data_IF_481787870429
#
_entry.id   IF_481787870429
#
_cell.length_a   1.000
_cell.length_b   1.000
_cell.length_c   1.000
_cell.angle_alpha   90.00
_cell.angle_beta   90.00
_cell.angle_gamma   90.00
#
_symmetry.space_group_name_H-M   'P 1'
#
loop_
_entity.id
_entity.type
_entity.pdbx_description
1 polymer ?
#
# COMPACT_ATOMS: atom_id res chain seq x y z
N UNK A 1 -34.04 -21.79 33.73
CA UNK A 1 -33.38 -23.22 34.04
C UNK A 1 -33.78 -23.41 32.36
N UNK A 2 -34.91 -23.23 31.59
CA UNK A 2 -35.25 -23.55 29.69
C UNK A 2 -34.43 -22.23 29.47
N UNK A 3 -34.34 -21.58 29.64
CA UNK A 3 -33.86 -20.27 28.63
C UNK A 3 -31.95 -19.98 28.86
N UNK A 4 -31.26 -20.67 29.56
CA UNK A 4 -30.24 -21.24 29.82
C UNK A 4 -29.79 -22.56 28.75
N UNK A 5 -30.47 -23.36 28.99
CA UNK A 5 -30.73 -24.73 27.91
C UNK A 5 -31.19 -24.07 26.82
N UNK A 6 -31.68 -23.09 26.45
CA UNK A 6 -32.21 -22.41 24.26
C UNK A 6 -30.50 -21.95 24.32
N UNK A 7 -30.43 -21.16 24.86
CA UNK A 7 -28.88 -20.43 24.57
C UNK A 7 -27.84 -21.24 24.41
N UNK A 8 -27.61 -22.25 25.66
CA UNK A 8 -26.62 -23.13 25.61
C UNK A 8 -26.96 -24.07 24.55
N UNK A 9 -27.88 -24.41 23.76
CA UNK A 9 -27.89 -25.25 22.81
C UNK A 9 -28.32 -24.28 21.63
N UNK A 10 -28.04 -23.16 21.22
CA UNK A 10 -27.73 -22.26 19.91
C UNK A 10 -26.05 -22.20 20.36
N UNK A 11 -25.67 -22.18 21.14
CA UNK A 11 -24.31 -21.66 21.43
C UNK A 11 -22.99 -23.12 21.38
N UNK A 12 -23.57 -24.56 21.00
CA UNK A 12 -23.72 -25.66 21.91
C UNK A 12 -24.17 -26.41 20.12
N UNK A 13 -25.33 -25.56 19.57
CA UNK A 13 -25.31 -26.15 18.22
C UNK A 13 -24.55 -25.04 17.07
N UNK A 14 -24.33 -23.86 17.11
CA UNK A 14 -22.99 -23.03 16.19
C UNK A 14 -21.80 -23.63 16.83
N UNK A 15 -21.07 -24.49 17.79
CA UNK A 15 -19.92 -24.83 18.28
C UNK A 15 -19.70 -26.27 17.67
N UNK A 16 -21.05 -27.12 17.56
CA UNK A 16 -20.58 -28.38 17.20
C UNK A 16 -20.95 -28.24 15.40
N UNK A 17 -21.37 -26.66 14.56
CA UNK A 17 -21.64 -26.37 13.45
C UNK A 17 -19.79 -26.07 13.30
N UNK A 18 -19.23 -25.65 13.83
CA UNK A 18 -17.88 -25.18 13.65
C UNK A 18 -16.91 -25.96 13.73
N UNK A 19 -17.32 -27.15 14.73
CA UNK A 19 -16.05 -28.10 14.94
C UNK A 19 -16.27 -29.11 13.96
N UNK A 20 -17.46 -29.84 13.49
CA UNK A 20 -18.12 -30.38 12.58
C UNK A 20 -17.86 -29.53 11.18
N UNK A 21 -16.95 -30.39 10.29
CA UNK A 21 -17.21 -29.42 9.34
C UNK A 21 -18.22 -29.98 8.01
N UNK A 22 -19.42 -30.32 8.29
CA UNK A 22 -20.66 -30.75 7.78
C UNK A 22 -21.53 -29.29 7.61
N UNK A 23 -20.66 -28.43 7.00
CA UNK A 23 -22.05 -26.81 6.78
C UNK A 23 -21.88 -27.57 5.17
N UNK A 24 -23.55 -27.40 5.26
CA UNK A 24 -23.82 -27.58 3.67
C UNK A 24 -23.49 -26.71 2.82
N UNK A 25 -22.90 -27.22 1.44
CA UNK A 25 -22.22 -26.39 0.39
C UNK A 25 -23.21 -25.56 -0.24
N UNK A 26 -24.77 -25.68 0.01
CA UNK A 26 -25.55 -24.39 -0.49
C UNK A 26 -25.38 -23.37 0.41
N UNK A 27 -24.93 -23.66 1.97
CA UNK A 27 -25.24 -23.02 2.84
C UNK A 27 -23.74 -21.95 2.75
N UNK A 28 -22.84 -23.06 2.50
CA UNK A 28 -21.24 -22.19 2.31
C UNK A 28 -21.41 -20.78 1.19
N UNK A 29 -21.71 -21.12 -0.20
CA UNK A 29 -22.10 -20.71 -1.16
C UNK A 29 -23.01 -19.46 -0.74
N UNK A 30 -24.23 -19.57 -0.18
CA UNK A 30 -24.78 -18.21 0.24
C UNK A 30 -23.93 -17.84 1.28
N UNK A 31 -23.41 -17.85 2.26
CA UNK A 31 -22.92 -17.33 3.39
C UNK A 31 -21.29 -16.69 2.72
N UNK A 32 -20.56 -16.61 1.64
CA UNK A 32 -19.65 -16.07 0.87
C UNK A 32 -20.25 -15.28 -0.07
N UNK A 33 -21.40 -15.06 -0.31
CA UNK A 33 -22.48 -14.21 -1.03
C UNK A 33 -22.51 -13.17 -0.05
N UNK A 34 -23.14 -13.55 0.90
CA UNK A 34 -23.46 -12.68 2.47
C UNK A 34 -22.32 -11.85 2.98
N UNK A 35 -21.11 -12.55 2.74
CA UNK A 35 -19.59 -11.74 3.25
C UNK A 35 -19.02 -10.60 2.00
N UNK A 36 -19.61 -11.16 0.34
CA UNK A 36 -18.87 -10.67 -0.40
C UNK A 36 -19.60 -9.19 -0.37
N UNK A 37 -20.88 -9.14 -0.37
CA UNK A 37 -21.79 -7.68 -0.29
C UNK A 37 -21.95 -6.98 1.31
N UNK A 38 -21.71 -5.57 1.14
CA UNK A 38 -21.82 -5.06 2.41
C UNK A 38 -23.49 -4.86 2.51
N UNK A 39 -23.51 -4.98 2.06
CA UNK A 39 -25.33 -4.55 1.91
C UNK A 39 -26.09 -5.88 2.71
N UNK A 40 -25.90 -6.97 1.89
CA UNK A 40 -26.31 -8.42 2.56
C UNK A 40 -25.53 -8.50 3.71
N UNK A 41 -24.83 -8.49 4.58
CA UNK A 41 -23.76 -8.64 5.68
C UNK A 41 -24.69 -7.58 6.49
N UNK A 42 -24.94 -6.35 6.17
CA UNK A 42 -25.76 -5.70 7.09
C UNK A 42 -26.74 -5.74 7.14
N UNK A 43 -27.68 -6.74 6.36
CA UNK A 43 -29.49 -6.77 6.13
C UNK A 43 -29.27 -7.96 7.06
N UNK A 44 -28.44 -8.88 7.30
CA UNK A 44 -28.27 -10.39 7.83
C UNK A 44 -28.05 -10.14 9.04
N UNK A 45 -26.77 -8.84 9.39
CA UNK A 45 -27.00 -8.16 11.34
C UNK A 45 -27.80 -7.77 11.77
N UNK A 46 -28.96 -6.85 10.83
CA UNK A 46 -29.76 -6.41 11.41
C UNK A 46 -31.11 -7.50 11.87
N UNK A 47 -31.30 -7.78 11.00
CA UNK A 47 -31.88 -9.02 11.11
C UNK A 47 -31.49 -10.17 12.53
N UNK A 48 -30.79 -10.74 12.78
CA UNK A 48 -30.17 -11.15 13.65
C UNK A 48 -30.26 -10.50 14.94
N UNK A 49 -30.07 -9.31 15.06
CA UNK A 49 -30.35 -8.24 16.11
C UNK A 49 -31.82 -8.38 16.07
N UNK A 50 -32.57 -8.11 15.29
CA UNK A 50 -33.84 -7.82 15.90
C UNK A 50 -34.81 -9.32 16.15
N UNK A 51 -34.14 -10.65 15.78
CA UNK A 51 -34.40 -11.58 16.37
C UNK A 51 -33.91 -11.82 17.59
N UNK A 52 -33.04 -11.73 17.87
CA UNK A 52 -31.94 -11.61 19.44
C UNK A 52 -33.07 -10.93 20.42
N UNK A 53 -33.81 -9.41 19.94
CA UNK A 53 -34.56 -8.86 20.62
C UNK A 53 -35.55 -9.26 21.15
N UNK A 54 -36.30 -9.89 19.65
CA UNK A 54 -37.73 -10.34 20.07
C UNK A 54 -37.54 -11.51 21.10
N UNK A 55 -36.61 -12.33 20.81
CA UNK A 55 -36.72 -13.55 21.80
C UNK A 55 -36.18 -12.72 23.43
N UNK A 56 -36.57 -11.70 23.18
CA UNK A 56 -35.99 -11.22 24.99
C UNK A 56 -37.53 -11.34 25.48
N UNK A 57 -38.53 -10.75 24.31
CA UNK A 57 -40.06 -10.19 24.62
C UNK A 57 -41.14 -11.77 24.68
N UNK A 58 -40.42 -12.76 23.90
CA UNK A 58 -41.54 -13.86 24.14
C UNK A 58 -41.71 -14.45 25.35
N UNK A 59 -40.68 -14.34 25.84
CA UNK A 59 -40.84 -15.09 27.59
C UNK A 59 -41.76 -13.91 28.30
N UNK A 60 -40.85 -12.80 28.27
CA UNK A 60 -41.90 -11.69 29.23
C UNK A 60 -43.80 -11.89 28.62
N UNK A 61 -44.01 -11.99 27.21
CA UNK A 61 -45.44 -12.51 27.42
C UNK A 61 -45.66 -13.71 27.77
N UNK A 62 -45.07 -14.62 28.17
CA UNK A 62 -45.45 -15.43 28.39
C UNK A 62 -45.42 -15.43 30.40
N UNK A 63 -45.72 -14.45 31.26
CA UNK A 63 -45.38 -14.37 32.60
C UNK A 63 -46.77 -14.11 32.77
N UNK A 64 -47.26 -14.14 34.17
CA UNK A 64 -48.31 -13.65 34.19
C UNK A 64 -47.98 -11.97 34.69
N UNK A 65 -49.76 -11.59 34.14
CA UNK A 65 -49.38 -9.97 34.58
C UNK A 65 -50.75 -9.51 35.28
N UNK A 66 -51.18 -10.18 36.09
CA UNK A 66 -52.19 -9.61 37.63
C UNK A 66 -52.07 -9.04 38.30
N UNK A 67 -52.25 -7.87 38.76
CA UNK A 67 -51.76 -7.41 39.55
C UNK A 67 -52.01 -7.73 40.76
N UNK A 68 -50.77 -8.07 41.39
CA UNK A 68 -50.86 -8.62 42.66
C UNK A 68 -51.63 -8.12 44.05
N UNK A 69 -51.71 -6.80 43.79
CA UNK A 69 -52.18 -5.83 45.11
C UNK A 69 -53.86 -6.04 45.08
N UNK A 70 -54.60 -5.79 43.68
CA UNK A 70 -56.10 -5.94 43.11
C UNK A 70 -56.69 -7.69 43.81
N UNK A 71 -55.35 -8.27 43.48
CA UNK A 71 -55.65 -10.09 43.98
C UNK A 71 -55.43 -10.16 45.21
N UNK A 72 -54.46 -9.56 46.07
CA UNK A 72 -54.61 -9.51 47.68
C UNK A 72 -55.61 -9.71 48.17
N UNK A 73 -56.01 -8.27 47.53
CA UNK A 73 -57.88 -7.34 48.18
C UNK A 73 -58.77 -8.21 47.99
N UNK A 74 -58.99 -8.87 46.83
CA UNK A 74 -59.55 -9.68 46.42
C UNK A 74 -59.70 -11.17 47.27
N UNK A 75 -58.62 -11.73 47.69
CA UNK A 75 -58.27 -12.92 48.57
C UNK A 75 -58.88 -12.69 49.62
N UNK A 76 -58.16 -11.53 50.41
CA UNK A 76 -58.23 -11.34 52.01
C UNK A 76 -59.81 -10.33 52.23
N UNK A 77 -60.56 -9.92 51.28
CA UNK A 77 -61.92 -9.47 51.08
C UNK A 77 -61.27 -7.76 51.85
N UNK A 78 -60.24 -7.20 51.33
CA UNK A 78 -60.42 -5.67 52.09
C UNK A 78 -59.87 -4.85 50.62
N UNK A 79 -59.79 -3.60 50.66
CA UNK A 79 -59.63 -2.72 49.52
C UNK A 79 -58.10 -2.99 48.65
N UNK A 80 -57.47 -2.67 47.58
CA UNK A 80 -56.60 -2.97 47.28
C UNK A 80 -55.67 -1.45 47.68
N UNK A 81 -56.04 -0.22 48.47
CA UNK A 81 -55.59 0.94 48.95
C UNK A 81 -55.13 0.47 49.83
N UNK A 82 -55.42 -0.74 50.65
CA UNK A 82 -55.10 -0.95 52.29
C UNK A 82 -53.76 -2.08 52.11
N UNK A 83 -53.70 -2.71 51.15
CA UNK A 83 -52.51 -3.79 51.19
C UNK A 83 -51.41 -3.15 51.23
N UNK A 84 -50.93 -2.52 52.33
CA UNK A 84 -49.47 -2.57 52.75
C UNK A 84 -48.50 -3.64 53.12
N UNK A 85 -47.59 -3.16 52.65
CA UNK A 85 -46.16 -4.05 52.40
C UNK A 85 -46.05 -4.98 53.90
N UNK A 86 -46.33 -4.21 54.60
CA UNK A 86 -46.57 -5.46 56.04
C UNK A 86 -47.23 -6.52 55.96
N UNK A 87 -49.10 -6.49 55.33
CA UNK A 87 -49.29 -7.46 55.41
C UNK A 87 -48.94 -8.66 53.86
N UNK A 88 -48.64 -8.15 52.91
CA UNK A 88 -47.68 -8.89 51.83
C UNK A 88 -46.32 -9.50 53.07
N UNK A 89 -45.79 -9.21 53.75
CA UNK A 89 -44.32 -9.57 55.15
C UNK A 89 -45.13 -10.78 55.35
N UNK A 90 -45.85 -10.57 55.74
CA UNK A 90 -46.61 -11.52 56.60
C UNK A 90 -46.66 -12.48 56.44
N UNK A 91 -47.46 -12.22 54.99
CA UNK A 91 -47.95 -13.70 53.78
C UNK A 91 -47.21 -14.26 52.96
N UNK A 92 -46.01 -14.13 53.35
CA UNK A 92 -44.81 -14.58 52.77
C UNK A 92 -44.36 -16.16 52.65
N UNK A 93 -45.47 -17.02 53.17
CA UNK A 93 -45.78 -17.90 53.20
C UNK A 93 -46.11 -18.63 51.74
N UNK A 94 -47.32 -17.78 50.92
CA UNK A 94 -48.12 -18.01 50.07
C UNK A 94 -47.74 -17.09 48.93
N UNK A 95 -46.78 -15.96 49.52
CA UNK A 95 -46.29 -15.03 47.81
C UNK A 95 -44.78 -14.99 48.61
N UNK A 96 -43.74 -15.57 47.96
CA UNK A 96 -42.71 -15.38 47.75
C UNK A 96 -41.82 -14.76 46.49
N UNK A 97 -40.73 -14.71 46.71
CA UNK A 97 -40.00 -14.20 45.53
C UNK A 97 -39.33 -15.97 44.91
N UNK A 98 -39.69 -16.81 45.27
CA UNK A 98 -39.51 -18.20 44.28
C UNK A 98 -40.69 -18.53 44.33
N UNK A 99 -41.64 -18.40 44.67
CA UNK A 99 -42.87 -18.96 43.83
C UNK A 99 -42.74 -18.37 42.44
N UNK A 100 -42.61 -19.89 41.64
CA UNK A 100 -42.76 -19.83 40.69
C UNK A 100 -44.59 -19.88 39.65
N UNK A 101 -45.14 -20.54 40.38
CA UNK A 101 -46.92 -20.98 40.25
C UNK A 101 -47.81 -19.46 40.52
N UNK A 102 -48.29 -19.14 39.20
CA UNK A 102 -48.93 -17.93 38.70
C UNK A 102 -49.38 -17.53 40.21
N UNK A 103 -49.32 -16.02 40.70
CA UNK A 103 -50.32 -15.54 41.85
C UNK A 103 -52.27 -16.08 41.16
N UNK A 104 -52.98 -16.04 42.47
CA UNK A 104 -54.03 -16.21 42.23
C UNK A 104 -54.66 -16.68 41.10
N UNK A 105 -54.62 -18.03 41.08
CA UNK A 105 -54.72 -19.20 39.95
C UNK A 105 -54.54 -18.91 38.49
N UNK A 106 -53.67 -17.71 38.48
CA UNK A 106 -53.55 -17.45 37.03
C UNK A 106 -52.60 -18.76 36.45
N UNK A 107 -53.48 -19.16 35.28
CA UNK A 107 -52.40 -20.13 34.42
C UNK A 107 -51.04 -20.17 33.74
N UNK A 108 -50.87 -18.64 34.25
CA UNK A 108 -48.94 -18.32 33.72
C UNK A 108 -48.04 -18.17 35.00
N UNK A 109 -46.55 -18.35 34.52
CA UNK A 109 -45.78 -18.33 35.91
C UNK A 109 -45.74 -17.30 36.11
N UNK A 110 -45.28 -16.77 37.35
CA UNK A 110 -44.65 -15.64 37.96
C UNK A 110 -43.00 -15.20 37.21
N UNK A 111 -42.70 -14.02 36.97
CA UNK A 111 -41.51 -13.69 36.41
C UNK A 111 -41.05 -12.74 37.46
N UNK A 112 -40.97 -13.09 38.53
CA UNK A 112 -40.24 -12.33 40.02
C UNK A 112 -39.07 -11.28 39.86
N UNK A 113 -38.13 -11.62 38.96
CA UNK A 113 -36.69 -10.84 38.35
C UNK A 113 -37.14 -10.24 36.84
N UNK A 114 -37.77 -8.99 36.51
CA UNK A 114 -38.59 -8.72 34.91
C UNK A 114 -36.87 -7.77 34.62
N UNK A 115 -35.85 -7.42 35.66
CA UNK A 115 -34.94 -7.01 35.49
C UNK A 115 -33.73 -7.77 34.14
N UNK A 116 -33.69 -8.62 33.99
CA UNK A 116 -33.76 -9.98 33.03
C UNK A 116 -33.99 -9.70 31.55
N UNK A 117 -35.32 -8.82 31.45
CA UNK A 117 -35.30 -8.49 30.01
C UNK A 117 -34.58 -6.91 29.96
N UNK A 118 -34.40 -5.87 30.70
CA UNK A 118 -33.42 -5.28 30.81
C UNK A 118 -32.54 -5.49 30.47
N UNK A 119 -31.35 -6.43 30.65
CA UNK A 119 -30.44 -7.07 30.41
C UNK A 119 -30.34 -7.50 29.09
N UNK A 120 -31.01 -7.97 28.79
CA UNK A 120 -31.36 -8.99 26.98
C UNK A 120 -31.36 -7.93 26.36
N UNK A 121 -31.93 -6.72 26.58
CA UNK A 121 -32.15 -5.46 25.91
C UNK A 121 -31.02 -4.84 25.34
N UNK A 122 -29.94 -4.55 26.49
CA UNK A 122 -28.51 -3.53 26.50
C UNK A 122 -28.10 -5.15 25.98
N UNK A 123 -27.92 -6.08 26.05
CA UNK A 123 -27.17 -7.00 24.90
C UNK A 123 -27.16 -6.62 23.75
N UNK A 124 -28.48 -6.70 23.23
CA UNK A 124 -29.37 -6.37 21.54
C UNK A 124 -28.45 -4.96 21.03
N UNK A 125 -28.73 -4.00 22.24
CA UNK A 125 -28.34 -3.00 22.13
C UNK A 125 -26.41 -2.61 21.67
N UNK A 126 -26.26 -3.18 22.39
CA UNK A 126 -24.58 -3.17 22.39
C UNK A 126 -24.04 -4.46 21.33
N UNK A 127 -25.13 -5.29 20.50
CA UNK A 127 -24.58 -5.92 19.39
C UNK A 127 -25.14 -5.02 18.31
N UNK A 128 -25.99 -3.94 18.38
CA UNK A 128 -26.12 -2.89 17.53
C UNK A 128 -24.54 -2.03 16.95
N UNK A 129 -23.92 -2.12 18.55
CA UNK A 129 -23.02 -1.00 18.19
C UNK A 129 -21.88 -1.54 17.57
N UNK A 130 -21.66 -2.72 18.19
CA UNK A 130 -20.37 -3.57 17.28
C UNK A 130 -20.11 -4.47 16.28
N UNK A 131 -21.55 -5.11 15.49
CA UNK A 131 -21.09 -5.60 14.59
C UNK A 131 -22.34 -5.22 13.86
N UNK A 132 -22.61 -4.13 13.27
CA UNK A 132 -23.33 -3.66 12.17
C UNK A 132 -22.13 -2.45 11.83
N UNK A 133 -22.04 -2.51 10.49
CA UNK A 133 -21.00 -2.06 9.64
C UNK A 133 -21.77 -1.09 9.02
N UNK A 134 -22.54 0.00 9.78
CA UNK A 134 -23.60 1.12 9.38
C UNK A 134 -23.15 2.24 9.55
N UNK A 135 -23.51 3.61 9.39
CA UNK A 135 -23.47 4.85 9.53
C UNK A 135 -23.98 5.06 10.95
N UNK A 136 -23.06 5.89 11.94
CA UNK A 136 -23.82 6.04 13.00
C UNK A 136 -25.09 6.33 13.18
N UNK A 137 -25.65 7.42 12.13
CA UNK A 137 -26.76 7.45 12.26
C UNK A 137 -28.01 6.42 11.55
N UNK A 138 -27.41 5.22 11.18
CA UNK A 138 -28.32 3.98 11.03
C UNK A 138 -28.26 3.32 12.27
N UNK A 139 -26.74 3.31 12.89
CA UNK A 139 -27.37 2.80 14.57
C UNK A 139 -27.78 3.49 15.37
N UNK A 140 -27.83 4.66 15.41
CA UNK A 140 -28.93 5.56 16.04
C UNK A 140 -30.35 5.37 16.20
N UNK A 141 -30.55 5.66 14.40
CA UNK A 141 -32.19 5.07 14.52
C UNK A 141 -33.01 3.97 14.62
N UNK A 142 -31.69 2.42 14.96
CA UNK A 142 -32.14 1.22 15.01
C UNK A 142 -32.06 1.08 16.71
N UNK A 143 -31.38 1.77 17.52
CA UNK A 143 -31.11 1.56 18.79
C UNK A 143 -32.81 2.32 19.55
N UNK A 144 -32.78 3.43 19.15
CA UNK A 144 -34.28 4.84 19.34
C UNK A 144 -35.02 3.81 19.20
N UNK A 145 -35.52 2.98 17.80
CA UNK A 145 -36.28 2.23 17.46
C UNK A 145 -37.10 0.67 18.75
N UNK A 146 -35.37 0.30 18.72
CA UNK A 146 -35.63 -0.92 20.32
C UNK A 146 -35.82 -0.70 21.55
N UNK A 147 -35.39 1.33 21.44
CA UNK A 147 -35.95 1.41 23.54
C UNK A 147 -37.41 1.74 22.82
N UNK A 148 -37.91 2.75 21.75
CA UNK A 148 -38.96 2.85 21.68
C UNK A 148 -40.23 1.73 22.04
N UNK A 149 -39.53 0.48 21.09
CA UNK A 149 -40.84 -0.84 21.39
C UNK A 149 -40.56 -1.04 22.99
N UNK A 150 -39.27 -1.30 23.38
CA UNK A 150 -39.05 -1.50 25.47
C UNK A 150 -40.15 -0.59 25.66
N UNK A 151 -40.08 0.56 25.88
CA UNK A 151 -40.95 1.40 26.22
C UNK A 151 -42.09 1.07 26.58
N UNK A 152 -42.79 1.34 25.21
CA UNK A 152 -43.69 0.55 24.61
C UNK A 152 -44.84 -1.05 25.38
N UNK A 153 -44.15 -2.29 25.48
CA UNK A 153 -43.83 -3.20 25.93
C UNK A 153 -44.27 -2.81 27.52
N UNK A 154 -43.41 -2.22 28.08
CA UNK A 154 -42.85 -1.88 29.64
C UNK A 154 -44.47 -1.66 29.85
N UNK A 155 -44.83 -0.51 29.75
CA UNK A 155 -45.95 0.47 29.72
C UNK A 155 -46.96 -0.12 29.52
N UNK A 156 -47.22 -0.84 28.63
CA UNK A 156 -48.73 -1.10 28.02
C UNK A 156 -48.69 -2.95 28.49
N UNK A 157 -48.83 -3.31 28.24
CA UNK A 157 -48.61 -5.20 28.67
C UNK A 157 -47.65 -5.21 30.54
N UNK A 158 -46.14 -4.67 30.30
CA UNK A 158 -45.75 -5.06 31.10
C UNK A 158 -45.74 -4.50 32.60
N UNK A 159 -46.24 -3.33 32.60
CA UNK A 159 -46.68 -2.69 34.06
C UNK A 159 -46.87 -2.92 35.11
N UNK A 160 -48.06 -4.37 35.40
CA UNK A 160 -47.97 -5.26 36.52
C UNK A 160 -46.96 -5.86 37.13
N UNK A 161 -46.08 -6.23 35.79
CA UNK A 161 -45.40 -7.33 36.13
C UNK A 161 -43.75 -6.41 36.79
N UNK A 162 -43.95 -5.31 36.59
CA UNK A 162 -42.49 -4.27 37.32
C UNK A 162 -43.48 -4.12 38.39
N UNK A 163 -44.49 -4.07 38.92
CA UNK A 163 -45.13 -3.40 40.05
C UNK A 163 -45.23 -4.29 41.06
N UNK A 164 -45.49 -5.28 40.48
CA UNK A 164 -45.54 -7.09 41.36
C UNK A 164 -44.14 -7.34 41.86
N UNK A 165 -42.94 -6.66 41.12
CA UNK A 165 -41.38 -7.16 41.50
C UNK A 165 -41.20 -6.07 42.36
N UNK A 166 -41.16 -4.89 42.39
CA UNK A 166 -41.32 -3.82 43.51
C UNK A 166 -41.85 -3.82 44.90
N UNK A 167 -42.91 -4.36 44.66
CA UNK A 167 -43.91 -4.68 45.76
C UNK A 167 -43.27 -5.97 46.53
N UNK A 168 -42.85 -6.80 45.91
CA UNK A 168 -42.32 -8.07 46.39
C UNK A 168 -40.84 -7.62 46.92
N UNK A 169 -40.24 -7.24 45.91
CA UNK A 169 -38.63 -7.03 46.69
C UNK A 169 -38.92 -5.99 47.89
N UNK A 170 -39.53 -5.26 48.04
CA UNK A 170 -40.02 -4.19 48.99
C UNK A 170 -40.35 -5.00 50.29
N UNK A 171 -41.44 -5.99 50.03
CA UNK A 171 -41.88 -6.83 51.04
C UNK A 171 -40.82 -7.84 51.33
N UNK A 172 -39.73 -8.16 51.45
CA UNK A 172 -38.90 -8.85 51.48
C UNK A 172 -37.39 -8.66 52.18
N UNK A 173 -37.04 -7.07 51.34
CA UNK A 173 -36.51 -6.45 52.31
C UNK A 173 -36.65 -5.98 53.70
N UNK A 174 -38.24 -5.63 54.05
CA UNK A 174 -38.45 -5.24 55.52
C UNK A 174 -38.44 -6.41 56.41
N UNK A 175 -38.59 -7.58 55.40
CA UNK A 175 -38.53 -8.81 56.53
C UNK A 175 -36.78 -9.21 57.11
N UNK A 176 -35.89 -9.00 56.61
CA UNK A 176 -34.32 -9.31 56.67
C UNK A 176 -34.61 -7.50 57.80
N UNK A 177 -34.90 -6.92 57.88
CA UNK A 177 -34.56 -5.38 58.88
C UNK A 177 -35.44 -6.04 59.81
N UNK A 178 -35.52 -6.68 60.71
CA UNK A 178 -35.76 -6.75 62.21
C UNK A 178 -36.90 -5.62 62.42
N UNK A 179 -37.82 -5.73 62.08
CA UNK A 179 -38.94 -4.74 63.12
C UNK A 179 -40.44 -4.78 62.56
N UNK A 180 -40.51 -6.21 62.68
CA UNK A 180 -42.14 -6.54 62.95
C UNK A 180 -42.32 -6.78 64.22
N UNK A 181 -42.05 -5.93 65.33
CA UNK A 181 -42.80 -6.75 66.94
C UNK A 181 -44.06 -6.12 66.92
N UNK A 182 -45.29 -6.57 66.71
CA UNK A 182 -46.66 -6.27 66.84
C UNK A 182 -47.15 -5.63 67.61
N UNK A 183 -46.62 -4.52 67.03
CA UNK A 183 -47.56 -3.15 67.38
C UNK A 183 -47.39 -1.74 66.58
N UNK A 184 -47.87 -1.74 65.33
CA UNK A 184 -47.75 -0.41 64.54
C UNK A 184 -46.81 -0.58 63.19
N UNK A 185 -47.03 -1.11 62.33
CA UNK A 185 -46.11 -0.57 60.69
C UNK A 185 -46.15 0.71 60.79
N UNK A 186 -45.34 1.84 60.84
CA UNK A 186 -44.89 2.87 60.71
C UNK A 186 -44.95 2.83 59.37
N UNK A 187 -45.12 3.31 58.05
CA UNK A 187 -44.00 2.51 56.82
C UNK A 187 -43.17 3.99 56.94
N UNK A 188 -42.02 3.65 56.35
CA UNK A 188 -41.24 4.80 56.28
C UNK A 188 -41.40 5.37 55.03
N UNK A 189 -41.23 6.19 54.80
CA UNK A 189 -41.18 6.79 53.32
C UNK A 189 -39.90 6.60 52.74
N UNK A 190 -40.18 5.26 51.83
CA UNK A 190 -39.11 4.81 50.91
C UNK A 190 -38.57 5.47 50.20
N UNK A 191 -38.07 6.51 49.52
CA UNK A 191 -37.31 6.69 48.57
C UNK A 191 -36.60 5.87 47.37
N UNK A 192 -37.18 4.96 47.19
CA UNK A 192 -37.12 4.16 46.06
C UNK A 192 -38.20 4.30 44.60
N UNK A 193 -37.48 4.81 43.54
CA UNK A 193 -37.87 5.77 42.48
C UNK A 193 -37.96 3.49 41.68
N UNK A 194 -39.47 3.69 41.65
CA UNK A 194 -40.03 2.14 40.81
C UNK A 194 -39.38 2.08 39.32
N UNK A 195 -39.04 0.51 39.73
CA UNK A 195 -38.04 0.18 38.60
C UNK A 195 -38.61 -0.06 37.02
N UNK A 196 -39.74 0.23 36.76
CA UNK A 196 -40.86 1.17 35.23
C UNK A 196 -39.43 2.39 35.23
N UNK A 197 -39.83 3.17 35.73
CA UNK A 197 -38.94 4.96 35.57
C UNK A 197 -37.28 4.60 35.81
N UNK A 198 -36.79 3.51 36.55
CA UNK A 198 -35.15 3.55 36.21
C UNK A 198 -34.83 2.71 35.19
N UNK A 199 -35.37 1.68 34.42
CA UNK A 199 -34.75 0.76 33.38
C UNK A 199 -35.25 1.58 32.10
N UNK A 200 -36.26 2.70 31.63
CA UNK A 200 -35.74 3.91 30.37
C UNK A 200 -35.35 4.38 30.65
N UNK A 201 -34.67 4.94 31.64
CA UNK A 201 -33.52 6.41 31.87
C UNK A 201 -32.12 5.08 31.97
N UNK A 202 -32.10 4.03 32.15
CA UNK A 202 -30.66 3.45 31.82
C UNK A 202 -30.66 3.02 30.49
N UNK A 203 -31.42 2.46 29.59
CA UNK A 203 -31.45 2.54 28.47
C UNK A 203 -31.27 3.97 27.63
N UNK A 204 -31.87 5.07 28.14
CA UNK A 204 -31.51 6.11 27.47
C UNK A 204 -29.93 6.72 27.81
N UNK A 205 -29.68 6.49 28.85
CA UNK A 205 -28.05 6.72 28.56
C UNK A 205 -27.28 5.75 28.12
N UNK A 206 -27.45 4.69 28.30
CA UNK A 206 -26.57 3.58 27.72
C UNK A 206 -26.85 3.67 25.83
N UNK A 207 -27.48 3.92 25.44
CA UNK A 207 -28.41 4.68 23.92
C UNK A 207 -27.04 5.60 23.32
N UNK A 208 -26.70 6.82 24.62
CA UNK A 208 -26.42 7.74 24.42
C UNK A 208 -24.93 7.31 24.08
N UNK A 209 -24.45 6.51 25.00
CA UNK A 209 -22.75 5.90 25.63
C UNK A 209 -22.43 5.33 23.98
N UNK A 210 -23.46 4.00 23.46
CA UNK A 210 -22.85 3.38 22.54
C UNK A 210 -23.14 4.39 21.06
N UNK A 211 -24.18 5.40 21.44
CA UNK A 211 -23.86 5.99 19.81
C UNK A 211 -22.90 7.49 19.82
N UNK A 212 -22.14 7.59 20.56
CA UNK A 212 -21.02 8.38 20.91
C UNK A 212 -19.81 7.41 20.77
N UNK A 213 -19.81 6.44 21.01
CA UNK A 213 -18.76 5.38 21.04
C UNK A 213 -18.69 4.68 19.57
N UNK A 214 -19.68 4.68 18.56
CA UNK A 214 -20.25 4.53 17.10
C UNK A 214 -19.51 5.85 16.58
N UNK A 215 -19.89 6.42 16.64
CA UNK A 215 -19.88 8.58 16.19
C UNK A 215 -17.97 8.35 16.44
N UNK A 216 -17.04 7.69 17.52
CA UNK A 216 -16.17 7.87 17.39
C UNK A 216 -15.09 6.82 16.87
N UNK A 217 -15.83 5.61 16.72
CA UNK A 217 -15.58 4.60 15.46
C UNK A 217 -15.34 4.68 14.33
N UNK A 218 -16.49 5.54 13.73
CA UNK A 218 -16.67 5.93 12.18
C UNK A 218 -15.83 7.14 12.39
N UNK A 219 -15.94 8.32 12.68
CA UNK A 219 -14.75 9.21 12.66
C UNK A 219 -13.40 8.80 12.67
N UNK A 220 -12.74 8.20 13.55
CA UNK A 220 -11.14 7.47 13.91
C UNK A 220 -11.35 6.34 11.95
N UNK A 221 -12.39 5.76 11.97
CA UNK A 221 -12.24 5.00 10.30
C UNK A 221 -11.98 5.80 9.44
N UNK A 222 -12.64 6.83 9.45
CA UNK A 222 -12.50 7.93 8.22
C UNK A 222 -11.59 8.59 8.69
N UNK A 223 -10.79 9.35 9.17
CA UNK A 223 -9.66 9.84 9.23
C UNK A 223 -8.96 8.85 8.82
N UNK A 224 -8.26 7.79 9.57
CA UNK A 224 -7.58 6.48 9.02
C UNK A 224 -7.07 6.21 7.32
N UNK A 225 -8.96 6.44 6.84
CA UNK A 225 -8.46 6.28 5.54
C UNK A 225 -8.11 7.44 4.50
N UNK A 226 -8.44 8.34 5.40
CA UNK A 226 -7.87 9.64 4.65
C UNK A 226 -6.29 9.87 4.74
N UNK A 227 -5.58 9.52 5.92
CA UNK A 227 -4.03 9.87 6.22
C UNK A 227 -3.45 8.35 5.45
N UNK A 228 -4.09 7.32 4.97
CA UNK A 228 -3.80 6.26 4.20
C UNK A 228 -3.77 6.59 2.75
N UNK A 229 -5.17 6.85 2.59
CA UNK A 229 -4.80 8.12 0.91
C UNK A 229 -4.02 8.78 0.78
N UNK A 230 -3.39 9.86 1.64
CA UNK A 230 -2.55 11.29 1.48
C UNK A 230 -1.38 10.21 1.45
N UNK A 231 -0.97 9.41 2.49
CA UNK A 231 -0.03 8.49 2.85
C UNK A 231 0.52 7.61 1.34
N UNK A 232 -0.62 7.25 0.97
CA UNK A 232 -0.46 6.67 -0.61
C UNK A 232 0.69 7.67 -1.54
N UNK A 233 -0.64 8.21 -2.06
CA UNK A 233 -0.03 10.21 -2.62
C UNK A 233 1.13 10.27 -2.61
N UNK A 234 1.64 10.78 -1.32
CA UNK A 234 2.97 10.90 -0.95
C UNK A 234 3.91 9.55 -1.37
N UNK A 235 3.65 8.58 -1.16
CA UNK A 235 4.47 7.44 -2.03
C UNK A 235 4.80 7.26 -3.33
N UNK A 236 3.81 7.70 -4.36
CA UNK A 236 3.59 7.46 -5.47
C UNK A 236 4.17 8.50 -6.12
N UNK A 237 4.10 9.88 -5.77
CA UNK A 237 4.88 11.18 -5.84
C UNK A 237 6.66 10.89 -5.36
N UNK A 238 7.00 10.31 -4.71
CA UNK A 238 8.35 9.74 -4.02
C UNK A 238 8.69 8.50 -5.08
N UNK A 239 7.91 7.72 -5.22
CA UNK A 239 8.77 7.24 -6.28
C UNK A 239 8.85 7.67 -7.77
N UNK A 240 8.17 8.29 -8.24
CA UNK A 240 8.06 9.14 -9.62
C UNK A 240 9.54 9.57 -9.35
N UNK A 241 10.11 10.73 -8.54
CA UNK A 241 10.73 11.81 -8.36
C UNK A 241 12.44 10.77 -8.26
N UNK A 242 11.78 9.69 -7.06
CA UNK A 242 12.78 9.21 -7.38
C UNK A 242 13.35 8.21 -8.97
N UNK A 243 12.39 7.73 -9.83
CA UNK A 243 12.64 7.25 -10.68
C UNK A 243 13.17 8.25 -12.00
N UNK A 244 12.91 9.38 -11.43
CA UNK A 244 13.24 10.21 -12.29
C UNK A 244 14.66 11.06 -12.14
N UNK A 245 14.97 11.09 -10.36
CA UNK A 245 16.19 11.62 -10.72
C UNK A 245 17.50 10.24 -10.90
N UNK A 246 16.76 9.11 -10.58
CA UNK A 246 17.89 7.67 -11.34
C UNK A 246 18.19 8.26 -13.29
N UNK A 247 16.99 8.48 -13.46
CA UNK A 247 17.07 8.63 -15.17
C UNK A 247 18.20 10.22 -15.51
N UNK A 248 18.01 11.04 -14.50
CA UNK A 248 18.87 12.13 -15.14
C UNK A 248 20.29 11.69 -14.42
N UNK A 249 20.15 10.53 -13.55
CA UNK A 249 21.72 10.58 -13.30
C UNK A 249 22.49 9.83 -14.25
N UNK A 250 21.41 8.40 -14.51
CA UNK A 250 21.87 7.74 -15.65
C UNK A 250 22.53 8.86 -16.85
N UNK A 251 22.29 9.67 -17.20
CA UNK A 251 22.10 10.19 -18.25
C UNK A 251 23.83 10.89 -18.60
N UNK A 252 23.89 11.52 -17.03
CA UNK A 252 25.55 11.88 -16.51
C UNK A 252 26.38 11.20 -16.40
N UNK A 253 26.29 9.66 -15.87
CA UNK A 253 27.60 8.42 -15.28
C UNK A 253 26.51 7.46 -15.96
N UNK A 254 27.98 6.87 -16.18
CA UNK A 254 27.55 5.36 -16.77
C UNK A 254 26.62 4.55 -15.72
N UNK A 255 26.29 3.16 -16.13
CA UNK A 255 24.83 2.41 -14.77
C UNK A 255 25.98 2.34 -13.52
N UNK A 256 27.00 1.31 -13.67
CA UNK A 256 27.75 0.83 -12.25
C UNK A 256 28.31 2.08 -11.36
N UNK A 257 29.00 3.09 -12.36
CA UNK A 257 29.41 4.24 -11.71
C UNK A 257 28.21 5.14 -10.88
N UNK A 258 26.93 5.42 -11.41
CA UNK A 258 25.73 6.20 -10.83
C UNK A 258 25.05 5.03 -9.48
N UNK A 259 25.22 4.02 -9.71
CA UNK A 259 24.95 2.87 -8.14
C UNK A 259 26.45 3.08 -7.44
N UNK A 260 27.44 3.47 -7.56
CA UNK A 260 28.05 3.81 -6.66
C UNK A 260 28.43 5.48 -5.96
N UNK A 261 27.43 6.37 -6.46
CA UNK A 261 27.22 7.15 -5.84
C UNK A 261 25.72 7.30 -5.19
N UNK A 262 24.83 6.59 -5.56
CA UNK A 262 23.45 6.56 -5.00
C UNK A 262 23.62 5.18 -3.47
N UNK A 263 24.99 4.30 -3.58
CA UNK A 263 24.76 3.36 -2.43
C UNK A 263 25.36 3.98 -1.15
N UNK A 264 25.61 4.87 -1.40
CA UNK A 264 26.59 5.17 -0.24
C UNK A 264 26.11 6.44 0.55
N UNK A 265 25.64 6.97 1.92
CA UNK A 265 25.83 8.14 2.19
C UNK A 265 27.62 9.03 2.54
N UNK A 266 27.99 9.17 1.61
CA UNK A 266 29.60 9.55 1.20
C UNK A 266 29.53 10.92 2.01
N UNK A 267 30.71 11.11 2.34
CA UNK A 267 30.79 12.44 2.67
C UNK A 267 32.03 13.28 1.51
N UNK A 268 31.92 14.12 0.85
CA UNK A 268 31.61 14.83 -0.55
C UNK A 268 33.08 14.99 -0.70
N UNK A 269 34.06 14.26 -0.52
CA UNK A 269 35.57 14.34 -0.19
C UNK A 269 36.19 13.56 -1.08
N UNK A 270 35.43 12.32 -1.41
CA UNK A 270 36.13 11.33 -1.91
C UNK A 270 35.94 11.21 -3.39
N UNK A 271 37.24 11.42 -4.27
CA UNK A 271 37.32 11.20 -5.37
C UNK A 271 36.90 9.78 -6.68
N UNK A 272 35.98 9.88 -7.53
CA UNK A 272 35.76 7.99 -7.56
C UNK A 272 36.79 8.01 -8.76
N UNK A 273 37.89 6.93 -9.15
CA UNK A 273 38.42 6.74 -9.82
C UNK A 273 38.16 4.99 -10.35
N UNK A 274 38.95 4.84 -11.09
CA UNK A 274 38.99 2.99 -11.51
C UNK A 274 40.26 2.88 -12.53
N UNK A 275 41.24 1.74 -12.31
CA UNK A 275 42.02 1.29 -13.21
C UNK A 275 42.05 0.65 -14.28
N UNK A 276 42.24 0.93 -15.53
CA UNK A 276 41.41 -0.55 -16.33
C UNK A 276 42.28 -0.47 -17.46
N UNK A 277 43.09 -2.12 -17.52
CA UNK A 277 44.20 -2.48 -18.13
C UNK A 277 44.10 -2.70 -19.49
N UNK A 278 42.82 -2.81 -20.18
CA UNK A 278 42.46 -2.86 -21.18
C UNK A 278 41.67 -2.15 -21.89
N UNK A 279 41.62 -1.26 -22.15
CA UNK A 279 40.87 -0.45 -22.62
C UNK A 279 40.94 -0.07 -24.03
N UNK A 280 39.82 -0.20 -25.35
CA UNK A 280 40.17 0.03 -26.79
C UNK A 280 39.55 1.20 -26.23
N UNK A 281 39.98 2.52 -27.15
CA UNK A 281 39.77 3.84 -27.18
C UNK A 281 39.19 4.53 -28.64
N UNK A 282 38.56 4.73 -29.03
CA UNK A 282 37.81 5.86 -30.40
C UNK A 282 37.97 7.13 -30.45
N UNK A 283 38.37 7.44 -31.18
CA UNK A 283 38.09 8.97 -31.47
C UNK A 283 37.38 8.96 -33.24
N UNK A 284 36.06 9.28 -33.20
CA UNK A 284 36.01 10.07 -34.50
C UNK A 284 35.41 11.11 -35.29
N UNK A 285 36.24 11.62 -36.09
CA UNK A 285 35.51 13.19 -36.25
C UNK A 285 35.15 13.16 -37.90
N UNK A 286 34.75 14.54 -37.72
CA UNK A 286 34.19 15.06 -39.09
C UNK A 286 34.98 16.12 -39.42
N UNK A 287 35.57 15.84 -40.50
CA UNK A 287 37.05 16.54 -40.83
C UNK A 287 36.50 17.56 -41.95
N UNK A 288 35.93 17.75 -42.11
CA UNK A 288 35.12 18.91 -43.03
C UNK A 288 33.98 19.38 -42.65
N UNK A 289 33.61 19.43 -40.93
CA UNK A 289 32.36 20.25 -40.29
C UNK A 289 33.01 21.45 -40.22
N UNK A 290 34.04 22.03 -40.26
CA UNK A 290 34.31 23.67 -39.74
C UNK A 290 34.27 23.84 -40.95
N UNK A 291 34.67 23.72 -42.27
CA UNK A 291 33.65 24.00 -43.13
C UNK A 291 32.61 24.44 -44.09
N UNK A 292 31.45 23.62 -43.40
CA UNK A 292 30.49 23.27 -43.34
C UNK A 292 29.71 24.40 -42.52
N UNK A 293 30.42 24.83 -41.32
CA UNK A 293 29.80 25.74 -40.23
C UNK A 293 29.87 27.09 -40.52
N UNK A 294 28.76 27.93 -41.40
CA UNK A 294 28.69 29.15 -41.61
C UNK A 294 27.88 29.90 -40.84
N UNK A 295 28.56 30.63 -40.13
CA UNK A 295 27.59 31.75 -39.15
C UNK A 295 26.95 32.98 -40.54
N UNK A 296 25.91 32.59 -41.20
CA UNK A 296 25.22 33.99 -41.80
C UNK A 296 23.79 34.09 -41.20
N UNK A 297 22.98 34.83 -41.80
CA UNK A 297 21.98 35.39 -40.91
C UNK A 297 20.66 34.65 -41.74
N UNK A 298 21.33 34.19 -43.10
CA UNK A 298 20.30 32.80 -43.57
C UNK A 298 20.48 31.86 -43.30
N UNK A 299 21.48 31.37 -42.14
CA UNK A 299 21.59 30.00 -41.22
C UNK A 299 21.42 30.22 -40.29
N UNK A 300 20.58 31.23 -39.44
CA UNK A 300 20.15 31.22 -38.18
C UNK A 300 20.91 31.62 -37.50
N UNK A 301 22.44 32.15 -37.98
CA UNK A 301 23.51 32.31 -36.68
C UNK A 301 23.79 30.89 -36.77
N UNK A 302 24.05 30.01 -37.84
CA UNK A 302 24.94 28.68 -37.38
C UNK A 302 23.95 27.68 -36.50
N UNK A 303 22.97 27.91 -36.15
CA UNK A 303 21.92 26.84 -35.52
C UNK A 303 21.68 25.97 -36.06
N UNK A 304 21.53 26.15 -37.11
CA UNK A 304 20.97 25.02 -38.21
C UNK A 304 22.25 24.08 -38.61
N UNK A 305 22.98 24.29 -38.56
CA UNK A 305 24.69 23.71 -38.05
C UNK A 305 24.20 22.93 -37.11
N UNK A 306 24.46 23.43 -36.00
CA UNK A 306 24.29 22.64 -34.86
C UNK A 306 23.21 21.47 -34.80
N UNK A 307 21.82 21.88 -35.42
CA UNK A 307 20.97 20.67 -35.69
C UNK A 307 21.71 19.76 -35.87
N UNK A 308 22.29 19.62 -37.45
CA UNK A 308 22.47 18.57 -38.44
C UNK A 308 23.63 17.96 -37.56
N UNK A 309 24.39 18.39 -37.07
CA UNK A 309 25.54 17.82 -36.06
C UNK A 309 24.73 17.24 -34.93
N UNK A 310 23.56 17.28 -34.30
CA UNK A 310 22.83 16.98 -33.31
C UNK A 310 22.36 15.61 -33.70
N UNK A 311 21.99 16.23 -34.97
CA UNK A 311 21.13 14.76 -35.64
C UNK A 311 22.11 13.70 -35.78
N UNK A 312 23.09 14.03 -36.70
CA UNK A 312 24.60 13.19 -36.90
C UNK A 312 25.06 12.22 -35.62
N UNK A 313 24.95 13.25 -34.29
CA UNK A 313 25.34 12.35 -33.06
C UNK A 313 24.63 12.06 -32.60
N UNK A 314 23.11 11.72 -32.86
CA UNK A 314 21.71 11.06 -32.20
C UNK A 314 22.00 9.77 -33.24
N UNK A 315 21.95 9.56 -34.27
CA UNK A 315 22.06 8.27 -35.14
C UNK A 315 23.42 7.72 -34.63
N UNK A 316 24.38 8.06 -33.95
CA UNK A 316 25.66 7.47 -33.50
C UNK A 316 25.20 6.26 -32.17
N UNK A 317 24.08 7.60 -31.81
CA UNK A 317 24.01 6.66 -30.13
C UNK A 317 22.66 6.13 -30.05
N UNK A 318 22.22 6.18 -31.68
CA UNK A 318 21.14 4.82 -31.42
C UNK A 318 21.83 3.71 -32.03
N UNK A 319 23.06 3.70 -32.64
CA UNK A 319 23.77 2.98 -33.47
C UNK A 319 24.57 2.17 -32.17
N UNK A 320 25.32 3.19 -30.85
CA UNK A 320 26.20 2.69 -30.23
C UNK A 320 24.74 2.14 -28.62
N UNK A 321 23.36 1.99 -29.11
CA UNK A 321 22.59 1.56 -28.05
C UNK A 321 22.06 0.29 -28.56
N UNK A 322 22.34 -0.68 -29.62
CA UNK A 322 22.11 -1.46 -30.10
C UNK A 322 22.79 -2.83 -29.09
N UNK A 323 22.06 -4.00 -28.98
CA UNK A 323 22.49 -5.14 -28.09
C UNK A 323 24.15 -5.34 -28.52
N UNK A 324 24.31 -5.43 -29.69
CA UNK A 324 25.48 -6.04 -29.89
C UNK A 324 27.06 -4.91 -29.56
N UNK A 325 26.34 -3.74 -29.76
CA UNK A 325 27.76 -2.63 -28.88
C UNK A 325 27.32 -2.55 -27.53
N UNK A 326 26.56 -3.05 -26.75
CA UNK A 326 26.28 -3.22 -25.35
C UNK A 326 27.59 -3.09 -24.41
N UNK A 327 28.85 -3.84 -24.57
CA UNK A 327 30.43 -3.58 -24.18
C UNK A 327 30.53 -1.97 -24.72
N UNK A 328 30.21 -1.70 -25.32
CA UNK A 328 31.01 0.15 -25.88
C UNK A 328 30.24 1.41 -24.69
N UNK A 329 31.27 2.26 -24.05
CA UNK A 329 30.53 3.46 -23.86
C UNK A 329 31.02 4.06 -24.28
N UNK A 330 29.45 5.55 -24.25
CA UNK A 330 30.02 6.95 -25.08
C UNK A 330 30.53 8.02 -23.66
N UNK A 331 31.94 8.49 -23.88
CA UNK A 331 32.83 8.81 -23.44
C UNK A 331 32.40 10.62 -23.26
N UNK A 332 32.38 11.27 -24.35
CA UNK A 332 31.35 12.59 -24.54
C UNK A 332 31.96 12.79 -26.05
N UNK A 333 31.37 14.27 -26.34
CA UNK A 333 31.03 14.63 -27.89
C UNK A 333 32.22 16.02 -27.42
N UNK A 334 33.37 16.01 -28.49
CA UNK A 334 33.96 17.14 -28.64
C UNK A 334 33.97 18.16 -29.44
N UNK A 335 33.23 19.24 -29.82
CA UNK A 335 32.93 19.58 -31.38
C UNK A 335 32.16 18.43 -32.36
N UNK A 336 33.05 18.44 -33.33
CA UNK A 336 32.73 17.65 -34.26
C UNK A 336 33.03 15.60 -34.28
N UNK A 337 33.82 15.58 -32.70
CA UNK A 337 34.56 14.29 -32.59
C UNK A 337 33.60 13.62 -31.89
N UNK A 338 33.40 12.47 -31.88
CA UNK A 338 32.62 11.42 -31.15
C UNK A 338 33.85 10.44 -30.50
N UNK A 339 33.57 10.39 -29.05
CA UNK A 339 34.43 9.60 -28.45
C UNK A 339 33.91 8.70 -27.43
N UNK A 340 34.35 7.04 -27.97
CA UNK A 340 34.03 5.91 -27.16
C UNK A 340 35.07 5.38 -26.85
N UNK A 341 34.92 4.48 -25.63
CA UNK A 341 35.86 3.66 -24.74
C UNK A 341 34.98 1.98 -24.72
N UNK A 342 35.71 1.16 -24.87
CA UNK A 342 35.33 -0.52 -24.16
C UNK A 342 36.27 -0.80 -23.23
N UNK A 343 35.52 -2.05 -22.21
CA UNK A 343 36.52 -2.50 -21.56
C UNK A 343 36.76 -1.66 -20.39
N UNK A 344 35.62 -0.63 -20.07
CA UNK A 344 35.76 0.07 -18.89
C UNK A 344 35.19 -0.16 -17.67
N UNK A 345 34.26 -1.81 -17.77
CA UNK A 345 33.44 -1.69 -16.95
C UNK A 345 33.59 -3.38 -16.69
N UNK A 346 33.95 -3.87 -15.15
CA UNK A 346 33.83 -5.49 -14.85
C UNK A 346 32.99 -6.43 -15.33
N UNK A 347 31.73 -6.37 -15.33
CA UNK A 347 31.10 -6.57 -15.69
C UNK A 347 30.72 -6.94 -17.03
N UNK A 348 31.42 -6.01 -18.20
CA UNK A 348 31.24 -6.51 -19.79
C UNK A 348 32.53 -6.89 -20.22
N UNK A 349 33.17 -6.89 -19.52
CA UNK A 349 34.89 -6.83 -19.70
C UNK A 349 35.03 -8.63 -19.49
N UNK A 350 35.12 -8.94 -20.77
CA UNK A 350 35.85 -9.90 -21.50
C UNK A 350 37.07 -10.09 -21.63
N UNK A 351 38.23 -10.89 -20.31
CA UNK A 351 39.55 -10.80 -20.16
C UNK A 351 40.39 -11.69 -21.29
N UNK A 352 39.53 -12.36 -21.43
CA UNK A 352 40.15 -13.57 -22.63
C UNK A 352 40.09 -13.27 -23.85
N UNK A 353 38.76 -12.97 -24.39
CA UNK A 353 38.28 -12.92 -25.61
C UNK A 353 38.64 -11.65 -26.52
N UNK A 354 38.62 -10.57 -25.31
CA UNK A 354 38.76 -9.33 -25.76
C UNK A 354 38.13 -9.22 -27.14
N UNK A 355 36.54 -9.35 -26.60
CA UNK A 355 35.29 -9.17 -27.28
C UNK A 355 35.07 -7.65 -27.88
N UNK A 356 35.10 -6.86 -26.49
CA UNK A 356 35.12 -5.23 -26.20
C UNK A 356 35.69 -4.54 -27.39
N UNK A 357 37.14 -5.12 -28.13
CA UNK A 357 37.75 -4.48 -28.89
C UNK A 357 37.44 -4.54 -30.41
N UNK A 358 36.65 -6.48 -30.62
CA UNK A 358 36.49 -6.13 -31.99
C UNK A 358 34.92 -5.51 -32.26
N UNK A 359 34.03 -5.79 -30.86
CA UNK A 359 32.81 -4.49 -30.85
C UNK A 359 33.09 -2.53 -31.43
N UNK A 360 33.97 -2.39 -30.75
CA UNK A 360 34.49 -1.36 -31.21
C UNK A 360 35.29 -0.97 -32.88
N UNK A 361 35.81 -1.75 -33.50
CA UNK A 361 36.06 -1.87 -34.55
C UNK A 361 35.12 -2.13 -35.57
N UNK A 362 33.93 -3.04 -35.06
CA UNK A 362 32.55 -3.11 -35.55
C UNK A 362 31.92 -1.86 -35.83
N UNK A 363 31.55 -0.70 -34.60
CA UNK A 363 31.57 -0.35 -34.54
C UNK A 363 31.69 1.26 -35.07
N UNK A 364 33.31 1.18 -35.16
CA UNK A 364 34.00 2.39 -35.90
C UNK A 364 33.60 1.44 -37.24
N UNK A 365 33.75 1.14 -38.03
CA UNK A 365 32.85 0.38 -39.14
C UNK A 365 31.50 0.64 -40.20
N UNK A 366 30.74 0.53 -38.72
CA UNK A 366 29.11 0.92 -38.88
C UNK A 366 29.04 2.18 -38.99
N UNK A 367 29.85 3.33 -38.07
CA UNK A 367 29.87 4.64 -38.16
C UNK A 367 29.83 5.16 -39.65
N UNK A 368 31.42 4.52 -39.90
CA UNK A 368 31.31 5.12 -41.27
C UNK A 368 30.32 4.62 -42.29
N UNK A 369 29.99 3.75 -42.32
CA UNK A 369 28.65 3.38 -43.34
C UNK A 369 27.22 4.03 -43.02
N UNK A 370 27.58 4.68 -41.54
CA UNK A 370 26.23 5.58 -41.44
C UNK A 370 26.69 7.16 -41.97
N UNK A 371 27.49 7.17 -42.24
CA UNK A 371 28.55 8.70 -42.40
C UNK A 371 27.76 8.68 -43.80
N UNK A 372 28.37 7.68 -44.67
CA UNK A 372 27.62 7.37 -46.10
C UNK A 372 26.01 7.49 -46.27
N UNK A 373 25.13 6.78 -45.50
CA UNK A 373 23.97 7.05 -45.33
C UNK A 373 23.23 8.07 -45.08
N UNK A 374 23.77 9.18 -44.44
CA UNK A 374 23.86 10.30 -44.15
C UNK A 374 24.19 11.54 -45.13
N UNK A 375 24.99 11.48 -46.16
CA UNK A 375 25.59 11.84 -47.08
C UNK A 375 24.56 11.60 -48.27
N UNK A 376 24.14 10.41 -48.39
CA UNK A 376 23.08 10.10 -49.45
C UNK A 376 21.80 11.14 -49.15
N UNK A 377 21.47 11.10 -47.62
CA UNK A 377 20.05 12.01 -47.50
C UNK A 377 19.90 13.31 -47.22
N UNK A 378 21.12 13.58 -47.00
CA UNK A 378 21.20 15.12 -46.42
C UNK A 378 21.79 15.92 -47.80
N UNK A 379 22.09 15.27 -48.90
CA UNK A 379 22.83 16.15 -50.16
C UNK A 379 23.91 16.82 -49.34
N UNK A 380 24.48 16.56 -48.42
CA UNK A 380 25.94 16.42 -48.26
C UNK A 380 27.24 16.02 -48.43
N UNK A 381 28.50 16.16 -48.46
CA UNK A 381 28.95 15.48 -48.64
C UNK A 381 30.63 15.57 -47.22
N UNK A 382 30.05 15.02 -45.83
CA UNK A 382 31.16 15.03 -44.87
C UNK A 382 31.69 13.57 -44.76
N UNK A 383 32.98 14.16 -44.38
CA UNK A 383 34.12 12.91 -44.25
C UNK A 383 34.48 12.36 -43.32
N UNK A 384 34.53 11.60 -42.91
CA UNK A 384 34.99 11.03 -41.26
C UNK A 384 35.57 10.61 -41.41
N UNK A 385 37.09 10.25 -40.34
CA UNK A 385 37.82 9.72 -40.16
C UNK A 385 37.85 9.68 -38.48
N UNK A 386 38.77 8.03 -38.22
CA UNK A 386 38.65 7.45 -37.06
C UNK A 386 40.09 6.48 -36.59
N UNK A 387 40.10 7.35 -35.52
CA UNK A 387 41.90 6.74 -35.03
C UNK A 387 41.19 5.33 -33.58
N UNK A 388 41.93 4.11 -33.73
CA UNK A 388 41.51 3.63 -32.88
C UNK A 388 43.01 3.05 -32.10
N UNK A 389 42.55 2.97 -30.77
CA UNK A 389 43.98 2.31 -29.98
C UNK A 389 43.45 1.59 -29.01
N UNK A 390 44.30 0.94 -28.40
CA UNK A 390 44.15 -0.16 -27.21
C UNK A 390 45.25 0.09 -26.21
N UNK A 391 45.24 0.13 -24.86
CA UNK A 391 45.50 -0.16 -23.66
C UNK A 391 45.30 0.48 -22.37
N UNK A 392 45.90 0.51 -21.23
CA UNK A 392 45.63 0.88 -20.28
C UNK A 392 44.99 2.69 -20.33
N UNK A 393 44.47 2.46 -19.34
CA UNK A 393 43.63 4.13 -18.80
C UNK A 393 42.97 3.76 -17.22
N UNK A 394 43.03 5.65 -16.71
CA UNK A 394 42.42 5.92 -15.56
C UNK A 394 41.00 6.36 -15.87
N UNK A 395 39.44 5.97 -15.36
CA UNK A 395 38.04 6.28 -15.51
C UNK A 395 37.83 6.91 -14.31
N UNK A 396 37.57 8.41 -14.27
CA UNK A 396 37.17 8.08 -12.98
C UNK A 396 36.16 9.66 -13.10
N UNK A 397 35.33 10.32 -12.27
CA UNK A 397 34.38 11.55 -12.15
C UNK A 397 34.92 12.60 -11.55
N UNK A 398 35.42 13.68 -12.45
CA UNK A 398 35.88 14.80 -11.95
C UNK A 398 34.73 16.35 -11.75
N UNK A 399 34.54 17.26 -10.68
CA UNK A 399 34.23 18.20 -11.18
C UNK A 399 32.59 18.35 -10.14
N UNK A 400 32.82 19.19 -8.66
CA UNK A 400 32.00 19.02 -7.30
C UNK A 400 30.50 19.66 -8.11
N UNK A 401 30.52 20.66 -9.49
CA UNK A 401 29.05 21.08 -9.38
C UNK A 401 28.71 20.55 -11.08
N UNK A 402 29.70 20.56 -12.11
CA UNK A 402 29.32 19.38 -13.13
C UNK A 402 30.18 17.99 -12.91
N UNK A 403 29.80 16.95 -12.87
CA UNK A 403 30.44 16.19 -12.12
C UNK A 403 30.32 15.61 -14.29
N UNK A 404 31.98 15.41 -14.09
CA UNK A 404 32.08 14.51 -15.80
C UNK A 404 32.63 13.27 -15.42
N UNK A 405 32.55 12.02 -15.96
CA UNK A 405 33.11 10.86 -16.51
C UNK A 405 34.03 11.15 -17.58
N UNK A 406 35.31 10.27 -17.50
CA UNK A 406 36.16 10.81 -18.40
C UNK A 406 37.13 9.62 -17.90
N UNK A 407 38.10 9.25 -18.89
CA UNK A 407 39.81 8.56 -19.18
C UNK A 407 40.39 9.66 -19.58
N UNK A 408 41.71 8.79 -18.91
CA UNK A 408 42.81 9.71 -18.58
C UNK A 408 43.97 8.56 -19.02
N UNK A 409 44.63 8.92 -19.87
CA UNK A 409 46.15 7.88 -20.12
C UNK A 409 46.78 8.32 -21.56
N UNK A 410 48.32 7.38 -21.20
CA UNK A 410 48.44 7.50 -22.96
C UNK A 410 48.01 6.89 -23.85
N UNK A 411 47.11 6.08 -23.42
CA UNK A 411 46.53 5.17 -24.61
C UNK A 411 45.72 6.27 -25.18
N UNK A 412 44.81 7.28 -24.33
CA UNK A 412 43.53 7.89 -25.45
C UNK A 412 44.30 9.42 -26.36
N UNK A 413 45.64 9.77 -25.26
CA UNK A 413 46.19 10.45 -26.05
C UNK A 413 46.54 9.71 -27.39
N UNK A 414 47.44 8.45 -27.85
CA UNK A 414 47.80 7.73 -28.92
C UNK A 414 46.36 7.70 -29.76
N UNK A 415 45.32 7.17 -29.01
CA UNK A 415 43.74 6.82 -30.30
C UNK A 415 43.77 8.55 -30.53
N UNK A 416 43.60 9.61 -30.23
CA UNK A 416 43.24 10.64 -30.20
C UNK A 416 44.52 11.36 -31.68
N UNK A 417 45.33 11.15 -31.29
CA UNK A 417 46.68 11.35 -32.51
C UNK A 417 46.18 10.14 -33.41
N UNK A 418 46.22 9.07 -33.34
CA UNK A 418 45.58 8.57 -35.03
C UNK A 418 44.44 9.23 -35.26
N UNK A 419 43.55 9.83 -35.16
CA UNK A 419 42.62 10.58 -35.03
C UNK A 419 42.96 11.94 -36.24
N UNK A 420 43.80 12.81 -34.94
CA UNK A 420 43.90 13.95 -36.23
C UNK A 420 44.86 13.62 -37.31
N UNK A 421 46.04 12.40 -36.88
CA UNK A 421 46.90 12.39 -38.57
C UNK A 421 45.86 11.37 -39.25
N UNK A 422 44.86 11.04 -39.09
CA UNK A 422 43.80 9.85 -39.90
C UNK A 422 44.07 11.05 -41.34
N UNK A 423 43.48 9.99 -42.00
CA UNK A 423 43.39 10.34 -43.52
C UNK A 423 41.13 9.99 -43.40
N UNK A 424 41.23 10.92 -44.46
CA UNK A 424 39.41 10.99 -44.49
C UNK A 424 39.17 9.50 -44.90
N UNK A 425 38.17 9.27 -44.81
CA UNK A 425 37.28 7.96 -45.16
C UNK A 425 37.99 6.49 -44.46
N UNK A 426 38.56 6.87 -43.61
CA UNK A 426 40.07 5.74 -43.20
C UNK A 426 39.54 5.73 -41.78
N UNK A 427 40.19 4.29 -41.55
CA UNK A 427 39.42 4.00 -40.08
C UNK A 427 41.58 3.41 -39.74
N UNK A 428 41.84 4.45 -38.95
CA UNK A 428 43.83 4.06 -38.05
C UNK A 428 43.73 3.52 -37.07
N UNK A 429 44.50 2.87 -37.17
CA UNK A 429 44.99 1.79 -35.83
C UNK A 429 46.00 1.70 -35.48
N UNK A 430 46.53 1.55 -34.27
CA UNK A 430 47.93 1.31 -33.77
C UNK A 430 48.61 -0.13 -34.05
N UNK A 431 49.71 -0.47 -34.30
CA UNK A 431 50.04 -2.19 -33.96
C UNK A 431 49.85 -2.79 -33.11
N UNK A 432 48.98 -2.23 -31.85
CA UNK A 432 48.95 -3.28 -30.56
C UNK A 432 47.17 -3.41 -31.18
N UNK A 433 46.54 -2.77 -31.63
CA UNK A 433 45.37 -3.45 -32.58
C UNK A 433 45.42 -3.89 -33.03
N UNK A 434 45.98 -3.71 -34.34
CA UNK A 434 46.13 -4.34 -35.24
C UNK A 434 46.34 -5.85 -35.18
N UNK A 435 47.00 -6.22 -34.20
CA UNK A 435 47.65 -7.56 -33.61
C UNK A 435 46.44 -8.71 -32.84
N UNK A 436 45.52 -7.42 -32.36
CA UNK A 436 44.10 -8.56 -31.92
C UNK A 436 43.33 -8.28 -33.05
N UNK A 437 43.36 -7.41 -33.83
CA UNK A 437 42.57 -7.83 -35.01
C UNK A 437 42.60 -8.76 -36.01
N UNK A 438 43.98 -8.95 -36.59
CA UNK A 438 44.04 -9.22 -37.47
C UNK A 438 44.19 -11.10 -37.20
N UNK A 439 44.33 -11.21 -35.75
CA UNK A 439 43.79 -12.43 -34.99
C UNK A 439 42.77 -12.99 -35.07
N UNK A 440 41.75 -11.80 -35.21
CA UNK A 440 40.42 -12.55 -35.52
C UNK A 440 39.57 -11.90 -36.95
N UNK A 441 41.00 -12.35 -38.09
CA UNK A 441 40.39 -12.09 -39.62
C UNK A 441 39.74 -11.23 -39.74
N UNK A 442 40.09 -9.23 -39.54
CA UNK A 442 40.09 -8.38 -40.16
C UNK A 442 40.49 -8.28 -41.46
N UNK A 443 40.69 -7.71 -42.07
CA UNK A 443 41.03 -6.77 -43.35
C UNK A 443 42.11 -5.60 -42.76
N UNK A 444 43.34 -5.64 -42.64
CA UNK A 444 43.75 -4.23 -42.23
C UNK A 444 45.07 -3.95 -43.50
N UNK A 445 45.71 -3.20 -43.76
CA UNK A 445 46.70 -2.37 -44.68
C UNK A 445 47.59 -1.54 -44.19
N UNK A 446 48.78 -2.14 -44.36
CA UNK A 446 50.06 -1.64 -44.12
C UNK A 446 49.71 -0.09 -44.61
N UNK A 447 49.58 1.22 -43.02
CA UNK A 447 49.66 2.34 -43.83
C UNK A 447 51.75 3.15 -43.62
N UNK A 448 52.14 2.82 -43.14
CA UNK A 448 53.41 3.64 -43.42
C UNK A 448 53.77 3.65 -41.22
N UNK A 449 55.00 4.40 -41.37
CA UNK A 449 55.22 5.29 -40.02
C UNK A 449 54.83 6.37 -40.06
N UNK A 450 54.36 6.92 -39.40
CA UNK A 450 53.75 8.07 -38.82
C UNK A 450 54.65 8.84 -37.50
N UNK A 451 54.57 9.99 -37.44
CA UNK A 451 55.50 10.90 -36.35
C UNK A 451 54.26 11.06 -35.84
N UNK A 452 54.01 10.40 -34.03
CA UNK A 452 53.71 10.99 -33.19
C UNK A 452 54.00 11.74 -32.32
N UNK A 453 53.28 12.77 -31.70
CA UNK A 453 53.89 13.75 -30.73
C UNK A 453 54.24 13.05 -29.37
N UNK A 454 54.91 12.90 -28.68
CA UNK A 454 55.55 11.98 -27.31
C UNK A 454 56.14 10.93 -27.72
N UNK A 455 55.67 9.98 -28.35
CA UNK A 455 55.97 8.63 -29.20
C UNK A 455 57.14 8.39 -29.93
N UNK A 456 57.26 9.49 -30.73
CA UNK A 456 58.61 9.36 -31.63
C UNK A 456 57.58 8.76 -33.22
N UNK A 457 58.52 7.62 -33.54
CA UNK A 457 57.61 6.74 -34.87
C UNK A 457 57.21 5.88 -34.22
N UNK A 458 56.20 5.98 -34.97
CA UNK A 458 55.15 4.58 -34.86
C UNK A 458 54.28 4.28 -35.81
N UNK A 459 54.32 2.32 -36.16
CA UNK A 459 53.75 1.85 -37.27
C UNK A 459 52.47 2.06 -37.40
N UNK A 460 51.52 2.13 -38.04
CA UNK A 460 50.31 1.75 -38.52
C UNK A 460 49.55 1.87 -39.47
N UNK A 461 48.27 1.08 -39.27
CA UNK A 461 47.58 0.60 -40.52
C UNK A 461 46.28 0.84 -40.44
N UNK A 462 45.71 0.64 -41.43
CA UNK A 462 44.26 0.90 -41.47
C UNK A 462 43.26 0.03 -41.71
N UNK A 463 42.30 0.23 -40.92
CA UNK A 463 41.17 -1.07 -41.12
C UNK A 463 40.30 -0.73 -42.32
N UNK A 464 40.14 -2.00 -42.84
CA UNK A 464 39.72 -1.73 -44.34
C UNK A 464 38.06 -2.43 -44.28
N UNK A 465 38.17 -3.76 -44.00
CA UNK A 465 36.98 -4.58 -43.39
C UNK A 465 36.29 -5.66 -42.49
N UNK A 466 35.62 -6.02 -42.20
CA UNK A 466 35.58 -7.12 -41.00
C UNK A 466 35.79 -7.95 -41.53
N UNK A 467 35.77 -9.04 -40.59
CA UNK A 467 36.04 -10.91 -40.60
C UNK A 467 34.77 -11.05 -41.82
N UNK A 468 34.86 -12.24 -42.87
CA UNK A 468 34.03 -12.65 -44.16
C UNK A 468 33.11 -13.59 -43.17
N UNK A 469 31.67 -12.51 -43.26
CA UNK A 469 30.73 -14.01 -42.55
C UNK A 469 30.65 -15.08 -42.74
N UNK A 470 30.64 -16.34 -41.30
CA UNK A 470 30.95 -17.40 -41.72
C UNK A 470 29.78 -18.14 -42.12
#
# INVERSE_FOLDING_TARGET
>A
FVKQTTILHVYLIFFFFFHMQLFPAPLQTLSRKIVQSRTNSTLVGVFAIILVFLSAFVNMFMCSTVDLASCMAAEYNITPDRVDICLISNLTSNYSLGTLQGFCDSPLPNCNFPEYFTYSVLLSLLACSVFLQISCIGKLILMLIIEFIYVLIVEVPGVNLFDNADLLVTANTYLTGKFCSSIGCSSPAMTRVALKIVTPVIITVFVLALYLHAQQVESTARLDFLWKLQATEEKEEMEELQAYNRRLLHNILPKDVAVHFLAQERRNDELYYQSCECVAVMFASISNFSEFYVELEANNEGVECLRLLNEIIADFDEIISEDQFRQLEKIKTIGSTYMAASGLNDSTYDKEGKTHIKALADFAMRLMDQMKYINEHSFNNFQMKIGLNIGPVVAGVIGARKPQYDIWGNTVNVASRMDSTGVPDRIQVTTDMYQVLAANNYQLEYRGVIKVKGKGEMTTYFLNEGPPIS
#
